data_IF_145527233558
#
_entry.id   IF_145527233558
#
_cell.length_a   1.000
_cell.length_b   1.000
_cell.length_c   1.000
_cell.angle_alpha   90.00
_cell.angle_beta   90.00
_cell.angle_gamma   90.00
#
_symmetry.space_group_name_H-M   'P 1'
#
loop_
_entity.id
_entity.type
_entity.pdbx_description
1 polymer ?
#
# COMPACT_ATOMS: atom_id res chain seq x y z
N UNK A 1 -57.25 67.02 -25.98
CA UNK A 1 -56.88 66.97 -24.65
C UNK A 1 -56.33 65.05 -24.39
N UNK A 2 -55.86 64.97 -25.00
CA UNK A 2 -55.18 63.88 -24.30
C UNK A 2 -53.89 63.30 -24.24
N UNK A 3 -53.46 62.37 -23.44
CA UNK A 3 -52.59 62.20 -22.39
C UNK A 3 -52.11 61.29 -22.57
N UNK A 4 -50.92 61.18 -23.43
CA UNK A 4 -50.11 60.25 -24.05
C UNK A 4 -49.29 59.11 -22.76
N UNK A 5 -49.86 58.16 -22.34
CA UNK A 5 -49.14 57.31 -21.09
C UNK A 5 -47.98 56.65 -21.96
N UNK A 6 -46.56 56.65 -21.91
CA UNK A 6 -45.53 55.92 -22.18
C UNK A 6 -44.93 55.08 -21.35
N UNK A 7 -45.63 54.00 -21.77
CA UNK A 7 -44.71 52.56 -20.90
C UNK A 7 -43.27 52.47 -21.32
N UNK A 8 -42.31 52.73 -20.27
CA UNK A 8 -41.32 52.56 -20.30
C UNK A 8 -40.80 50.58 -19.83
N UNK A 9 -40.83 49.91 -21.26
CA UNK A 9 -40.36 48.95 -21.11
C UNK A 9 -39.04 49.04 -20.50
N UNK A 10 -38.48 48.56 -19.53
CA UNK A 10 -37.17 48.18 -18.70
C UNK A 10 -36.53 46.65 -19.28
N UNK A 11 -36.11 46.53 -20.43
CA UNK A 11 -35.55 45.52 -20.42
C UNK A 11 -34.00 45.11 -19.48
N UNK A 12 -34.61 44.15 -18.60
CA UNK A 12 -33.83 43.81 -17.64
C UNK A 12 -32.67 42.57 -18.39
N UNK A 13 -31.46 43.03 -18.68
CA UNK A 13 -30.31 42.25 -19.27
C UNK A 13 -29.49 41.40 -18.24
N UNK A 14 -30.32 39.95 -18.08
CA UNK A 14 -29.29 39.34 -16.91
C UNK A 14 -28.12 38.96 -17.89
N UNK A 15 -27.21 39.26 -17.32
CA UNK A 15 -25.44 39.40 -17.34
C UNK A 15 -25.46 38.05 -16.60
N UNK A 16 -25.56 36.72 -17.52
CA UNK A 16 -25.14 35.63 -16.74
C UNK A 16 -23.63 35.97 -16.75
N UNK A 17 -22.27 36.25 -15.29
CA UNK A 17 -21.00 36.20 -15.77
C UNK A 17 -21.04 34.92 -15.08
N UNK A 18 -20.36 33.80 -15.99
CA UNK A 18 -20.01 32.56 -15.65
C UNK A 18 -18.61 33.20 -14.96
N UNK A 19 -18.32 33.12 -13.84
CA UNK A 19 -17.41 32.82 -13.11
C UNK A 19 -16.58 31.68 -13.37
N UNK A 20 -15.97 31.30 -14.36
CA UNK A 20 -15.25 30.11 -14.45
C UNK A 20 -13.81 30.66 -13.45
N UNK A 21 -13.29 29.99 -12.34
CA UNK A 21 -12.80 30.14 -11.20
C UNK A 21 -12.03 29.22 -11.66
N UNK A 22 -11.30 29.55 -12.86
CA UNK A 22 -10.04 28.73 -12.75
C UNK A 22 -9.10 28.44 -11.33
N UNK A 23 -9.15 27.73 -10.64
CA UNK A 23 -8.66 27.14 -9.54
C UNK A 23 -7.10 26.65 -10.09
N UNK A 24 -5.97 27.87 -10.44
CA UNK A 24 -4.48 27.24 -10.53
C UNK A 24 -4.26 26.11 -9.46
N UNK A 25 -4.40 25.31 -9.85
CA UNK A 25 -3.52 24.20 -8.83
C UNK A 25 -1.89 24.38 -9.03
N UNK A 26 -1.91 25.13 -7.60
CA UNK A 26 -0.32 25.16 -7.60
C UNK A 26 -0.13 23.69 -6.75
N UNK A 27 0.39 23.15 -7.90
CA UNK A 27 1.28 21.57 -7.57
C UNK A 27 2.38 21.87 -6.88
N UNK A 28 2.11 21.79 -5.79
CA UNK A 28 3.26 21.32 -4.45
C UNK A 28 2.77 19.45 -4.56
N UNK A 29 4.46 19.18 -5.48
CA UNK A 29 4.54 17.92 -5.92
C UNK A 29 5.03 17.20 -4.08
N UNK A 30 3.77 16.87 -3.22
CA UNK A 30 4.19 15.77 -2.47
C UNK A 30 3.25 14.85 -2.97
N UNK A 31 4.06 13.75 -4.06
CA UNK A 31 3.46 12.76 -4.85
C UNK A 31 3.28 11.79 -4.08
N UNK A 32 2.85 12.31 -2.46
CA UNK A 32 2.17 10.65 -2.03
C UNK A 32 0.93 9.84 -3.10
N UNK A 33 1.70 9.15 -3.94
CA UNK A 33 0.33 8.15 -4.51
C UNK A 33 -0.86 8.14 -3.65
N UNK A 34 -1.92 8.34 -4.13
CA UNK A 34 -3.07 7.79 -3.32
C UNK A 34 -3.30 6.53 -3.40
N UNK A 35 -3.61 5.33 -2.76
CA UNK A 35 -3.65 4.50 -2.80
C UNK A 35 -4.85 4.11 -3.38
N UNK A 36 -4.55 2.87 -4.56
CA UNK A 36 -6.26 2.87 -5.37
C UNK A 36 -7.62 1.44 -4.29
N UNK A 37 -8.68 1.87 -4.90
CA UNK A 37 -10.02 1.55 -4.39
C UNK A 37 -9.47 0.18 -3.73
N UNK A 38 -8.94 -0.53 -5.12
CA UNK A 38 -8.51 -1.94 -5.07
C UNK A 38 -7.31 -2.38 -4.26
N UNK A 39 -6.88 -1.55 -3.54
CA UNK A 39 -5.69 -1.96 -3.09
C UNK A 39 -6.37 -1.75 -1.58
N UNK A 40 -6.97 -0.74 -1.09
CA UNK A 40 -7.27 -0.68 0.13
C UNK A 40 -9.15 -1.69 0.59
N UNK A 41 -9.25 -1.62 -0.67
CA UNK A 41 -10.14 -3.24 -0.23
C UNK A 41 -9.53 -4.53 -0.20
N UNK A 42 -8.55 -5.03 -0.82
CA UNK A 42 -7.32 -5.95 -0.13
C UNK A 42 -6.82 -5.64 1.32
N UNK A 43 -6.28 -4.30 1.68
CA UNK A 43 -6.11 -4.15 2.93
C UNK A 43 -7.16 -4.57 4.18
N UNK A 44 -8.45 -4.76 3.52
CA UNK A 44 -9.31 -4.73 4.21
C UNK A 44 -9.69 -6.13 4.11
N UNK A 45 -9.61 -6.93 3.42
CA UNK A 45 -9.33 -8.64 3.66
C UNK A 45 -8.75 -9.29 4.11
N UNK A 46 -7.56 -8.46 3.63
CA UNK A 46 -6.28 -9.01 4.68
C UNK A 46 -6.27 -9.04 6.20
N UNK A 47 -7.18 -7.91 6.84
CA UNK A 47 -7.02 -7.59 7.86
C UNK A 47 -8.49 -8.82 8.56
N UNK A 48 -9.25 -9.53 7.66
CA UNK A 48 -9.97 -10.19 8.09
C UNK A 48 -9.70 -11.96 7.22
N UNK A 49 -8.38 -11.59 7.64
CA UNK A 49 -7.75 -13.07 7.14
C UNK A 49 -8.42 -13.89 5.56
N UNK A 50 -9.33 -13.37 5.02
CA UNK A 50 -9.79 -13.74 3.27
C UNK A 50 -9.15 -13.22 2.52
N UNK A 51 -7.48 -13.90 2.40
CA UNK A 51 -6.42 -13.90 1.30
C UNK A 51 -6.60 -13.98 0.18
N UNK A 52 -7.29 -15.15 -0.63
CA UNK A 52 -7.68 -15.67 -1.74
C UNK A 52 -8.54 -14.38 -2.28
N UNK A 53 -9.44 -13.68 -1.67
CA UNK A 53 -10.47 -12.39 -1.78
C UNK A 53 -9.00 -11.41 -2.42
N UNK A 54 -8.13 -11.26 -1.05
CA UNK A 54 -7.80 -10.33 -1.10
C UNK A 54 -6.26 -10.40 -2.55
N UNK A 55 -5.77 -11.33 -2.35
CA UNK A 55 -5.28 -11.74 -3.91
C UNK A 55 -5.76 -11.12 -5.11
N UNK A 56 -7.07 -11.28 -5.47
CA UNK A 56 -7.54 -11.23 -6.47
C UNK A 56 -7.97 -9.41 -6.28
N UNK A 57 -7.84 -8.56 -5.36
CA UNK A 57 -7.98 -7.41 -5.27
C UNK A 57 -6.78 -6.11 -5.15
N UNK A 58 -5.42 -7.43 -4.85
CA UNK A 58 -3.98 -6.77 -5.02
C UNK A 58 -3.42 -6.97 -6.53
N UNK A 59 -4.28 -7.96 -7.26
CA UNK A 59 -3.92 -8.20 -8.88
C UNK A 59 -4.88 -6.96 -9.40
N UNK A 60 -5.62 -6.53 -9.46
CA UNK A 60 -6.36 -5.54 -9.95
C UNK A 60 -6.36 -4.16 -9.40
N UNK A 61 -5.48 -3.83 -8.19
CA UNK A 61 -4.30 -2.85 -7.65
C UNK A 61 -3.22 -2.64 -8.49
N UNK A 62 -2.51 -4.10 -9.15
CA UNK A 62 -1.05 -4.04 -10.34
C UNK A 62 -1.46 -3.57 -11.74
N UNK A 63 -3.03 -3.62 -11.59
CA UNK A 63 -3.45 -3.26 -13.24
C UNK A 63 -2.69 -1.28 -13.33
N UNK A 64 -2.97 -0.27 -12.40
CA UNK A 64 -3.20 0.89 -11.94
C UNK A 64 -1.65 1.48 -11.51
N UNK A 65 -1.13 0.12 -10.85
CA UNK A 65 0.04 0.52 -10.02
C UNK A 65 1.00 -0.75 -9.96
N UNK A 66 1.97 -1.02 -11.46
CA UNK A 66 2.58 -1.79 -11.37
C UNK A 66 3.89 -2.40 -10.32
N UNK A 67 4.24 -0.93 -10.50
CA UNK A 67 5.46 -0.78 -9.66
C UNK A 67 5.50 -0.01 -7.51
N UNK A 68 4.39 -0.81 -7.77
CA UNK A 68 4.33 -0.39 -5.56
C UNK A 68 4.73 -2.24 -5.20
N UNK A 69 5.31 -1.78 -4.09
CA UNK A 69 6.35 -2.72 -3.52
C UNK A 69 5.15 -2.79 -2.27
N UNK A 70 4.19 -2.45 -2.20
CA UNK A 70 3.55 -2.70 -0.92
C UNK A 70 2.23 -3.53 -1.59
N UNK A 71 2.03 -3.17 -2.67
CA UNK A 71 1.02 -4.33 -3.36
C UNK A 71 1.68 -5.88 -3.63
N UNK A 72 3.20 -5.71 -3.86
CA UNK A 72 3.68 -7.20 -4.14
C UNK A 72 4.15 -7.62 -2.63
N UNK A 73 4.47 -6.79 -1.58
CA UNK A 73 4.26 -6.98 -0.10
C UNK A 73 2.92 -8.07 -0.01
N UNK A 74 2.04 -7.33 0.03
CA UNK A 74 0.79 -8.03 0.34
C UNK A 74 0.56 -9.18 -0.35
N UNK A 75 0.78 -9.07 -1.68
CA UNK A 75 0.42 -10.51 -2.43
C UNK A 75 1.60 -11.83 -1.67
N UNK A 76 3.00 -11.69 -1.41
CA UNK A 76 3.64 -12.53 -0.92
C UNK A 76 3.21 -12.77 0.46
N UNK A 77 2.50 -12.13 1.38
CA UNK A 77 1.90 -12.35 2.87
C UNK A 77 0.51 -13.28 3.09
N UNK A 78 -0.15 -12.63 1.60
CA UNK A 78 -1.55 -13.44 1.51
C UNK A 78 -1.41 -14.78 1.09
N UNK A 79 -0.22 -15.09 -0.36
CA UNK A 79 0.15 -16.32 -0.47
C UNK A 79 1.09 -16.89 0.57
N UNK A 80 1.62 -16.48 1.29
CA UNK A 80 2.33 -17.26 2.93
C UNK A 80 1.25 -17.89 3.80
N UNK A 81 0.06 -17.30 3.93
CA UNK A 81 -0.86 -17.42 4.85
C UNK A 81 -1.89 -18.51 4.04
N UNK A 82 -1.64 -18.77 2.83
CA UNK A 82 -2.68 -19.74 2.09
C UNK A 82 -1.49 -20.89 1.73
N UNK A 83 -0.35 -20.88 2.81
CA UNK A 83 0.88 -21.39 2.79
C UNK A 83 1.68 -22.14 0.85
N UNK A 84 0.95 -20.87 0.37
CA UNK A 84 1.35 -21.41 -1.10
C UNK A 84 3.13 -20.37 -1.19
N UNK A 85 4.18 -21.10 -0.29
CA UNK A 85 5.51 -20.64 -0.14
C UNK A 85 6.60 -20.09 -1.07
N UNK A 86 6.37 -20.91 -2.53
CA UNK A 86 7.06 -20.22 -3.84
C UNK A 86 6.52 -19.24 -4.33
N UNK A 87 4.91 -19.23 -4.31
CA UNK A 87 4.71 -17.77 -4.77
C UNK A 87 4.64 -16.59 -3.75
N UNK A 88 4.72 -17.06 -2.47
CA UNK A 88 5.01 -16.02 -1.41
C UNK A 88 6.46 -15.40 -1.23
N UNK A 89 7.44 -16.32 -2.06
CA UNK A 89 9.11 -16.11 -2.10
C UNK A 89 9.17 -15.21 -3.25
N UNK A 90 8.41 -15.28 -4.09
CA UNK A 90 8.36 -14.45 -5.47
C UNK A 90 8.01 -13.40 -5.70
N UNK A 91 6.44 -12.86 -4.84
CA UNK A 91 6.24 -11.54 -4.74
C UNK A 91 7.14 -11.06 -3.61
N UNK A 92 7.75 -11.69 -2.53
CA UNK A 92 8.34 -11.11 -1.83
C UNK A 92 9.75 -10.09 -2.41
N UNK A 93 10.22 -11.18 -3.31
CA UNK A 93 11.77 -10.62 -4.16
C UNK A 93 11.03 -9.64 -5.16
N UNK A 94 9.94 -9.49 -5.79
CA UNK A 94 9.44 -8.64 -6.31
C UNK A 94 9.61 -6.95 -5.55
N UNK A 95 8.70 -7.18 -4.34
CA UNK A 95 8.86 -6.02 -3.67
C UNK A 95 10.22 -5.62 -3.37
N UNK A 96 11.40 -6.68 -2.55
CA UNK A 96 12.70 -6.33 -2.50
C UNK A 96 13.31 -5.28 -3.77
N UNK A 97 12.71 -6.20 -5.10
CA UNK A 97 13.36 -5.57 -6.28
C UNK A 97 13.08 -4.34 -6.42
N UNK A 98 11.87 -3.59 -6.58
CA UNK A 98 11.67 -2.14 -6.80
C UNK A 98 11.46 -1.37 -5.13
N UNK A 99 11.60 -1.84 -4.14
CA UNK A 99 12.16 -1.38 -2.81
C UNK A 99 13.16 -2.28 -1.82
N UNK A 100 14.13 -2.48 -2.16
CA UNK A 100 15.13 -2.86 -1.65
C UNK A 100 15.07 -2.40 0.17
N UNK A 101 14.87 -1.52 0.68
CA UNK A 101 14.40 -1.01 1.83
C UNK A 101 13.10 -1.47 2.43
N UNK A 102 12.42 -2.04 1.22
CA UNK A 102 11.08 -2.26 2.30
C UNK A 102 10.84 -2.98 3.26
N UNK A 103 10.44 -2.02 4.50
CA UNK A 103 10.85 -3.18 6.18
C UNK A 103 9.87 -4.12 6.29
N UNK A 104 8.53 -3.97 5.65
CA UNK A 104 7.70 -5.38 5.84
C UNK A 104 8.35 -6.36 5.09
N UNK A 105 8.27 -5.69 3.84
CA UNK A 105 8.93 -7.13 3.01
C UNK A 105 10.04 -7.86 4.02
N UNK A 106 10.80 -7.25 4.05
CA UNK A 106 11.79 -7.71 4.75
C UNK A 106 11.92 -9.04 5.90
N UNK A 107 10.51 -8.28 6.69
CA UNK A 107 10.08 -8.79 8.04
C UNK A 107 9.72 -10.19 7.68
N UNK A 108 8.49 -10.44 6.34
CA UNK A 108 7.80 -11.05 6.27
C UNK A 108 8.42 -12.19 5.79
N UNK A 109 9.16 -11.63 4.33
CA UNK A 109 9.65 -13.01 3.65
C UNK A 109 11.46 -13.44 4.68
N UNK A 110 11.17 -12.63 5.88
CA UNK A 110 12.11 -13.13 7.38
C UNK A 110 11.66 -14.41 7.95
N UNK A 111 10.26 -14.54 7.69
CA UNK A 111 9.33 -14.96 8.38
C UNK A 111 8.82 -16.67 8.03
N UNK A 112 8.96 -16.25 6.81
CA UNK A 112 9.03 -16.97 5.63
C UNK A 112 10.03 -17.95 5.28
N UNK A 113 11.13 -17.50 5.64
CA UNK A 113 12.47 -18.85 5.77
C UNK A 113 12.62 -19.12 7.06
N UNK A 114 12.16 -18.81 8.09
CA UNK A 114 11.60 -19.28 9.34
C UNK A 114 10.86 -20.48 9.22
N UNK A 115 10.00 -20.33 8.56
CA UNK A 115 8.78 -21.39 8.07
C UNK A 115 9.07 -22.34 7.37
N UNK A 116 10.38 -22.45 6.43
CA UNK A 116 11.18 -22.78 6.12
C UNK A 116 12.30 -23.77 6.37
N UNK A 117 12.86 -23.21 7.68
CA UNK A 117 14.05 -23.50 8.58
C UNK A 117 15.11 -23.32 7.54
N UNK A 118 15.01 -21.94 7.17
CA UNK A 118 16.17 -21.28 6.52
C UNK A 118 16.59 -20.03 7.21
N UNK A 119 16.95 -20.40 8.73
CA UNK A 119 17.43 -19.38 9.63
C UNK A 119 18.17 -18.53 9.01
N UNK A 120 19.10 -18.63 8.96
CA UNK A 120 20.45 -17.69 8.37
C UNK A 120 20.09 -17.21 6.90
N UNK A 121 19.02 -17.29 6.06
CA UNK A 121 18.32 -16.28 5.59
C UNK A 121 17.80 -15.31 5.96
N UNK A 122 16.87 -15.54 6.82
CA UNK A 122 15.83 -14.73 8.02
C UNK A 122 17.25 -13.68 8.45
N UNK A 123 18.17 -14.01 9.21
CA UNK A 123 19.21 -13.56 9.72
C UNK A 123 19.84 -12.57 8.61
N UNK A 124 19.96 -13.03 7.37
CA UNK A 124 20.24 -11.70 6.54
C UNK A 124 19.33 -10.95 6.16
N UNK A 125 18.00 -10.57 6.23
CA UNK A 125 17.45 -10.03 6.24
C UNK A 125 17.27 -9.09 7.78
N UNK A 126 17.50 -9.81 8.78
CA UNK A 126 17.57 -8.91 9.83
C UNK A 126 18.26 -8.31 9.92
N UNK A 127 19.72 -8.77 9.48
CA UNK A 127 20.79 -7.30 9.38
C UNK A 127 20.77 -6.64 8.33
N UNK A 128 19.47 -6.77 7.18
CA UNK A 128 19.48 -5.47 6.43
C UNK A 128 18.36 -4.47 7.07
N UNK A 129 17.09 -4.94 7.66
CA UNK A 129 16.29 -3.98 8.98
C UNK A 129 17.42 -3.55 9.64
N UNK A 130 18.39 -3.80 10.24
CA UNK A 130 19.11 -3.03 11.58
C UNK A 130 20.02 -2.07 10.46
N UNK A 131 20.42 -2.02 9.57
CA UNK A 131 21.06 -0.78 9.15
C UNK A 131 20.06 0.31 8.64
N UNK A 132 19.01 -0.19 8.15
CA UNK A 132 17.47 0.66 7.79
C UNK A 132 16.88 1.21 8.94
N UNK A 133 16.81 0.72 10.12
CA UNK A 133 16.40 0.98 11.79
C UNK A 133 16.92 1.18 12.67
N UNK A 134 18.39 2.23 12.12
CA UNK A 134 19.11 2.44 12.90
C UNK A 134 18.50 3.43 14.35
N UNK A 135 17.29 4.14 13.96
CA UNK A 135 16.67 4.63 15.26
C UNK A 135 15.15 3.86 16.36
N UNK A 136 15.36 2.14 15.49
CA UNK A 136 14.26 0.87 16.00
C UNK A 136 13.01 1.29 14.67
N UNK A 137 12.58 -0.11 14.57
CA UNK A 137 11.58 -0.28 14.15
C UNK A 137 10.54 -1.56 14.69
N UNK A 138 9.21 -1.74 14.05
CA UNK A 138 8.58 -2.78 14.26
C UNK A 138 9.24 -4.19 14.19
N UNK A 139 9.38 -3.76 12.72
CA UNK A 139 9.87 -4.76 11.99
C UNK A 139 11.08 -6.13 12.02
N UNK A 140 12.03 -4.93 12.59
CA UNK A 140 13.16 -5.51 13.22
C UNK A 140 13.08 -6.38 14.16
N UNK A 141 12.39 -5.51 15.66
CA UNK A 141 11.61 -6.19 16.64
C UNK A 141 11.26 -7.65 16.70
N UNK A 142 10.06 -7.34 15.39
CA UNK A 142 9.49 -8.77 15.21
C UNK A 142 10.00 -9.85 14.66
N UNK A 143 11.17 -9.43 13.67
CA UNK A 143 11.54 -10.69 13.34
C UNK A 143 12.42 -11.21 13.82
N UNK A 144 13.30 -10.04 14.78
CA UNK A 144 14.83 -10.32 15.95
C UNK A 144 14.00 -11.60 16.79
N UNK A 145 12.45 -11.14 17.13
CA UNK A 145 12.25 -12.14 18.34
C UNK A 145 11.85 -13.58 17.47
N UNK A 146 11.38 -13.61 16.07
CA UNK A 146 10.93 -14.74 15.95
C UNK A 146 11.99 -15.21 15.76
N UNK A 147 13.62 -15.24 15.35
CA UNK A 147 14.58 -16.04 14.87
C UNK A 147 15.01 -16.73 15.96
N UNK A 148 14.50 -15.52 17.38
CA UNK A 148 15.24 -16.29 18.71
C UNK A 148 14.37 -17.33 19.43
N UNK A 149 13.05 -17.02 19.27
CA UNK A 149 12.02 -18.31 19.48
C UNK A 149 12.27 -19.84 18.35
N UNK A 150 12.39 -19.31 17.39
CA UNK A 150 12.70 -19.88 16.63
C UNK A 150 13.98 -21.47 17.01
N UNK A 151 15.41 -20.42 17.38
CA UNK A 151 16.50 -20.79 18.09
C UNK A 151 16.13 -21.31 19.14
N UNK A 152 15.17 -21.35 19.77
CA UNK A 152 14.97 -21.34 21.15
C UNK A 152 14.04 -23.19 21.57
N UNK A 153 13.27 -23.35 20.25
CA UNK A 153 12.63 -24.59 19.99
C UNK A 153 11.07 -24.16 19.92
N UNK A 154 10.77 -22.87 20.42
CA UNK A 154 9.49 -22.57 20.46
C UNK A 154 8.77 -22.42 19.20
N UNK A 155 7.45 -22.57 19.55
CA UNK A 155 6.68 -22.11 18.00
C UNK A 155 6.46 -20.58 17.76
N UNK A 156 6.79 -20.77 16.29
CA UNK A 156 6.45 -19.06 16.32
C UNK A 156 5.00 -18.99 16.49
N UNK A 157 4.86 -17.16 16.74
CA UNK A 157 3.48 -16.75 16.50
C UNK A 157 2.75 -16.45 15.34
N UNK A 158 3.14 -16.72 14.48
CA UNK A 158 2.94 -16.07 13.18
C UNK A 158 2.38 -17.35 12.58
#
# INVERSE_FOLDING_TARGET
MYFLKFFAVSVFLIINSNNVFSAGSSSDSNNAKTKSSAYLSAEKLINKKQYSDAIVKLNDALVTDSKNADIYNYLGFSHRKLGKMEDAAFFYSKALEINPKHKGALEYQGEMFLTLNQIGKAEENLKKLDKICFLGCSEFDKLKKSIMDKKSGKKSSY
#
